data_IF_803807382231
#
_entry.id   IF_803807382231
#
_cell.length_a   1.000
_cell.length_b   1.000
_cell.length_c   1.000
_cell.angle_alpha   90.00
_cell.angle_beta   90.00
_cell.angle_gamma   90.00
#
_symmetry.space_group_name_H-M   'P 1'
#
loop_
_entity.id
_entity.type
_entity.pdbx_description
1 polymer ?
#
# COMPACT_ATOMS: atom_id res chain seq x y z
N UNK A 1 5.60 -0.17 -17.45
CA UNK A 1 5.83 -0.86 -15.65
C UNK A 1 4.51 -0.37 -14.81
N UNK A 2 4.31 -1.64 -14.22
CA UNK A 2 2.91 -1.50 -13.11
C UNK A 2 3.84 -1.14 -11.72
N UNK A 3 3.38 -0.49 -11.16
CA UNK A 3 3.44 0.17 -9.90
C UNK A 3 2.01 -0.87 -9.41
N UNK A 4 2.27 -1.55 -8.15
CA UNK A 4 1.24 -2.03 -7.50
C UNK A 4 1.35 -1.90 -5.92
N UNK A 5 0.54 -1.74 -5.94
CA UNK A 5 -0.07 -1.28 -3.75
C UNK A 5 -1.24 -2.11 -3.67
N UNK A 6 -1.86 -2.08 -2.67
CA UNK A 6 -3.11 -2.10 -1.71
C UNK A 6 -3.64 -1.53 -1.00
N UNK A 7 -4.66 -1.01 -1.33
CA UNK A 7 -5.97 0.53 -0.64
C UNK A 7 -6.07 0.22 0.63
N UNK A 8 -6.60 -1.27 0.93
CA UNK A 8 -6.69 -1.72 2.53
C UNK A 8 -5.38 -1.35 3.64
N UNK A 9 -6.45 -1.32 4.51
CA UNK A 9 -5.18 -1.45 6.03
C UNK A 9 -5.72 -2.97 6.96
N UNK A 10 -5.53 -3.14 8.36
CA UNK A 10 -5.84 -3.30 9.06
C UNK A 10 -6.16 -2.47 10.28
N UNK A 11 -7.59 -2.43 10.52
CA UNK A 11 -8.37 -1.25 11.57
C UNK A 11 -8.06 -2.13 12.82
N UNK A 12 -6.75 -2.08 13.46
CA UNK A 12 -6.88 -2.24 15.09
C UNK A 12 -6.48 -0.85 15.66
N UNK A 13 -7.23 -0.86 17.14
CA UNK A 13 -6.87 -0.14 18.21
C UNK A 13 -6.74 -0.53 19.32
N UNK A 14 -6.05 0.56 19.89
CA UNK A 14 -5.76 0.20 21.25
C UNK A 14 -7.14 -0.04 22.43
N UNK A 15 -6.92 -0.81 23.44
CA UNK A 15 -8.55 -0.96 23.95
C UNK A 15 -9.03 0.48 24.75
N UNK A 16 -8.26 1.17 25.06
CA UNK A 16 -8.67 2.78 25.24
C UNK A 16 -8.99 3.62 24.48
N UNK A 17 -9.15 3.32 23.12
CA UNK A 17 -9.32 4.25 21.80
C UNK A 17 -10.50 4.22 21.61
N UNK A 18 -11.37 5.31 21.04
CA UNK A 18 -12.62 5.38 20.52
C UNK A 18 -12.47 5.76 19.39
N UNK A 19 -12.68 4.89 18.30
CA UNK A 19 -12.67 5.48 16.86
C UNK A 19 -13.10 4.20 16.34
N UNK A 20 -14.12 5.18 15.38
CA UNK A 20 -14.89 3.97 13.98
C UNK A 20 -14.13 3.80 12.63
N UNK A 21 -13.51 3.07 12.44
CA UNK A 21 -12.61 2.87 11.25
C UNK A 21 -13.57 3.45 9.60
N UNK A 22 -14.56 3.21 9.84
CA UNK A 22 -15.38 3.18 8.64
C UNK A 22 -16.12 5.03 8.57
N UNK A 23 -15.75 5.88 9.67
CA UNK A 23 -16.10 7.36 9.57
C UNK A 23 -15.39 8.26 9.90
N UNK A 24 -14.48 7.76 10.99
CA UNK A 24 -13.62 9.00 11.80
C UNK A 24 -12.13 8.73 11.20
N UNK A 25 -11.31 9.94 10.57
CA UNK A 25 -9.95 9.45 10.16
C UNK A 25 -9.07 9.41 10.74
N UNK A 26 -7.66 8.82 10.13
CA UNK A 26 -6.37 8.10 11.19
C UNK A 26 -5.90 9.79 11.61
N UNK A 27 -5.57 9.68 12.77
CA UNK A 27 -5.15 11.17 13.46
C UNK A 27 -3.53 10.62 13.69
N UNK A 28 -2.62 11.45 12.53
CA UNK A 28 -1.45 10.82 12.53
C UNK A 28 -0.48 12.35 13.36
N UNK A 29 0.36 11.51 13.57
CA UNK A 29 1.39 12.54 14.45
C UNK A 29 3.03 12.12 13.74
N UNK A 30 4.22 13.18 14.31
CA UNK A 30 5.47 12.82 14.28
C UNK A 30 5.84 12.71 15.38
N UNK A 31 6.85 11.59 15.65
CA UNK A 31 7.43 11.57 16.78
C UNK A 31 9.07 11.18 16.15
N UNK A 32 10.13 11.77 16.54
CA UNK A 32 11.20 12.06 15.53
C UNK A 32 11.40 11.98 14.68
N UNK A 33 12.08 10.95 14.09
CA UNK A 33 11.79 10.37 13.01
C UNK A 33 10.47 9.83 12.21
N UNK A 34 9.79 9.45 13.12
CA UNK A 34 8.84 8.49 12.64
C UNK A 34 7.19 9.07 12.75
N UNK A 35 6.76 8.85 11.64
CA UNK A 35 5.38 8.39 12.01
C UNK A 35 3.90 7.88 12.20
N UNK A 36 3.22 8.22 12.95
CA UNK A 36 2.34 7.24 14.00
C UNK A 36 1.23 7.80 13.46
N UNK A 37 -0.25 6.67 14.55
CA UNK A 37 -1.02 7.31 14.32
C UNK A 37 -1.44 7.40 15.92
N UNK A 38 -1.94 8.08 16.08
CA UNK A 38 -3.00 8.06 17.67
C UNK A 38 -3.75 6.62 18.32
N UNK A 39 -3.54 5.67 18.87
CA UNK A 39 -4.25 4.65 19.17
C UNK A 39 -4.53 3.58 18.63
N UNK A 40 -4.30 3.96 17.37
CA UNK A 40 -4.25 2.81 16.12
C UNK A 40 -3.47 2.55 15.33
N UNK A 41 -3.56 1.71 14.05
CA UNK A 41 -2.47 1.09 13.40
C UNK A 41 -2.76 2.55 12.27
N UNK A 42 -1.50 2.93 11.49
CA UNK A 42 -1.32 3.99 10.80
C UNK A 42 -1.88 3.38 9.35
N UNK A 43 -2.01 2.68 9.03
CA UNK A 43 -1.87 2.11 7.20
C UNK A 43 -1.02 2.79 6.37
N UNK A 44 0.56 2.91 7.27
CA UNK A 44 1.67 2.62 6.53
C UNK A 44 1.62 2.05 5.63
N UNK A 45 1.58 0.21 5.95
CA UNK A 45 1.29 -0.64 5.19
C UNK A 45 0.14 -0.63 4.47
N UNK A 46 -0.66 -0.45 3.25
CA UNK A 46 0.25 0.12 1.81
C UNK A 46 0.03 1.62 1.49
N UNK A 47 -0.74 2.32 2.47
CA UNK A 47 -0.65 3.69 2.00
C UNK A 47 0.18 4.41 1.66
N UNK A 48 1.30 3.97 2.28
CA UNK A 48 2.52 5.12 1.89
C UNK A 48 3.09 4.18 0.12
N UNK A 49 2.96 2.98 -0.06
CA UNK A 49 2.59 2.97 -1.56
C UNK A 49 1.87 3.23 -2.09
N UNK A 50 1.06 3.56 -1.88
CA UNK A 50 -0.26 3.87 -2.97
C UNK A 50 0.12 5.63 -3.29
N UNK A 51 0.68 6.36 -1.82
CA UNK A 51 0.75 7.79 -2.37
C UNK A 51 1.91 8.04 -3.10
N UNK A 52 3.16 6.70 -3.16
CA UNK A 52 4.30 7.14 -3.94
C UNK A 52 3.72 6.79 -5.41
N UNK A 53 3.03 5.98 -5.90
CA UNK A 53 2.46 5.85 -7.19
C UNK A 53 1.61 7.02 -7.44
N UNK A 54 1.24 7.24 -6.56
CA UNK A 54 0.05 8.80 -6.86
C UNK A 54 0.84 10.17 -7.08
N UNK A 55 1.83 10.18 -6.60
CA UNK A 55 3.11 11.25 -6.85
C UNK A 55 3.94 11.12 -7.93
N UNK A 56 4.09 10.05 -8.48
CA UNK A 56 4.88 9.28 -9.58
C UNK A 56 3.71 9.84 -10.80
N UNK A 57 2.16 9.90 -10.65
CA UNK A 57 1.54 9.66 -11.74
C UNK A 57 1.57 11.19 -11.74
N UNK A 58 1.27 12.50 -10.12
CA UNK A 58 1.17 13.29 -10.48
C UNK A 58 2.52 14.74 -10.94
N UNK A 59 3.90 13.59 -10.85
CA UNK A 59 5.07 14.49 -11.27
C UNK A 59 4.83 14.94 -12.85
N UNK A 60 5.63 16.37 -13.46
CA UNK A 60 5.58 16.90 -14.48
C UNK A 60 6.85 16.92 -15.07
N UNK A 61 7.89 16.47 -14.11
CA UNK A 61 9.23 16.20 -14.19
C UNK A 61 10.51 15.35 -14.22
N UNK A 62 9.72 13.82 -13.63
CA UNK A 62 9.83 12.44 -13.75
C UNK A 62 10.08 12.19 -15.33
N UNK A 63 11.55 11.52 -15.75
CA UNK A 63 11.65 11.04 -16.58
C UNK A 63 11.05 9.26 -16.70
N UNK A 64 10.01 8.72 -17.00
CA UNK A 64 9.56 7.21 -17.46
C UNK A 64 9.27 6.86 -18.33
N UNK A 65 9.31 5.59 -18.69
CA UNK A 65 8.45 5.28 -19.72
C UNK A 65 7.07 5.27 -19.86
N UNK A 66 5.80 4.63 -19.94
CA UNK A 66 4.72 4.28 -19.82
C UNK A 66 4.20 3.51 -18.87
N UNK A 67 3.54 4.23 -17.82
CA UNK A 67 3.13 3.37 -16.66
C UNK A 67 1.73 3.08 -16.24
N UNK A 68 1.74 1.99 -15.93
CA UNK A 68 0.31 1.39 -14.91
C UNK A 68 0.70 1.13 -13.44
N UNK A 69 -0.63 1.96 -12.66
CA UNK A 69 -1.00 2.11 -11.46
C UNK A 69 -2.22 0.57 -11.21
N UNK A 70 -1.52 0.08 -10.27
CA UNK A 70 -2.33 -1.27 -9.99
C UNK A 70 -3.01 -1.09 -8.23
N UNK A 71 -3.82 -0.54 -8.07
CA UNK A 71 -4.21 -0.35 -6.85
C UNK A 71 -5.20 -1.77 -6.49
N UNK A 72 -4.74 -2.62 -5.87
CA UNK A 72 -5.43 -3.88 -5.25
C UNK A 72 -6.87 -3.39 -3.81
N UNK A 73 -7.64 -4.44 -4.02
CA UNK A 73 -8.47 -4.33 -2.88
C UNK A 73 -8.16 -5.60 -1.73
N UNK A 74 -8.09 -5.38 -0.24
CA UNK A 74 -8.45 -6.61 0.25
C UNK A 74 -7.19 -7.29 0.38
N UNK A 75 -5.98 -6.84 0.44
CA UNK A 75 -4.52 -7.69 0.54
C UNK A 75 -4.67 -8.39 2.12
N UNK A 76 -4.85 -7.89 3.24
CA UNK A 76 -4.84 -8.35 4.89
C UNK A 76 -6.03 -8.81 5.02
N UNK A 77 -6.54 -9.63 4.33
CA UNK A 77 -7.99 -11.21 4.72
C UNK A 77 -7.87 -11.75 3.70
N UNK A 78 -7.46 -11.74 2.68
CA UNK A 78 -7.62 -12.85 1.62
C UNK A 78 -6.89 -12.76 0.28
N UNK A 79 -6.44 -11.25 -0.15
CA UNK A 79 -5.86 -11.37 -1.11
C UNK A 79 -6.65 -11.26 -2.61
N UNK A 80 -8.14 -10.93 -2.52
CA UNK A 80 -8.93 -10.58 -3.26
C UNK A 80 -8.89 -10.36 -4.57
N UNK A 81 -8.37 -8.69 -4.28
CA UNK A 81 -8.19 -7.78 -5.61
C UNK A 81 -6.76 -8.91 -6.46
N UNK A 82 -5.93 -9.04 -6.25
CA UNK A 82 -5.13 -10.36 -6.63
C UNK A 82 -5.55 -10.94 -7.05
N UNK A 83 -5.96 -11.79 -7.01
CA UNK A 83 -6.75 -13.06 -7.20
C UNK A 83 -7.70 -12.92 -7.70
N UNK A 84 -8.61 -11.86 -7.98
CA UNK A 84 -9.68 -11.43 -9.20
C UNK A 84 -9.15 -10.57 -10.23
N UNK A 85 -7.67 -10.54 -10.40
CA UNK A 85 -7.16 -9.44 -11.14
C UNK A 85 -7.44 -10.40 -12.87
N UNK A 86 -8.14 -10.15 -13.54
CA UNK A 86 -8.34 -10.00 -14.95
C UNK A 86 -7.46 -9.72 -16.23
N UNK A 87 -7.09 -10.72 -17.11
CA UNK A 87 -6.24 -11.33 -18.01
C UNK A 87 -6.45 -9.73 -18.55
N UNK A 88 -5.64 -9.25 -19.44
CA UNK A 88 -5.66 -7.46 -19.92
C UNK A 88 -5.89 -6.53 -18.90
N UNK A 89 -5.96 -6.62 -18.02
CA UNK A 89 -6.87 -5.35 -17.24
C UNK A 89 -5.46 -4.13 -17.59
N UNK A 90 -4.15 -4.97 -17.25
CA UNK A 90 -2.71 -4.20 -17.28
C UNK A 90 -1.85 -4.73 -18.00
N UNK A 91 -1.00 -3.56 -18.84
CA UNK A 91 -0.31 -4.67 -20.05
C UNK A 91 0.89 -4.70 -20.01
N UNK A 92 1.64 -3.89 -18.80
CA UNK A 92 3.12 -3.88 -18.44
C UNK A 92 3.74 -4.95 -18.54
N UNK A 93 4.83 -5.20 -18.66
CA UNK A 93 5.99 -6.25 -18.72
C UNK A 93 6.55 -6.35 -17.31
N UNK A 94 6.79 -5.55 -16.60
CA UNK A 94 7.47 -5.17 -15.73
C UNK A 94 6.73 -4.91 -14.11
N UNK A 95 6.34 -5.51 -13.72
CA UNK A 95 5.79 -4.95 -12.06
C UNK A 95 6.66 -5.09 -10.70
N UNK A 96 6.19 -3.30 -10.04
CA UNK A 96 6.92 -3.50 -9.02
C UNK A 96 6.15 -3.56 -8.32
N UNK A 97 5.86 -4.35 -6.99
CA UNK A 97 4.92 -4.21 -5.85
C UNK A 97 6.18 -3.14 -4.78
N UNK A 98 5.02 -2.70 -3.66
CA UNK A 98 5.72 -1.70 -3.11
C UNK A 98 5.69 -2.01 -1.38
N UNK A 99 4.97 -3.14 -1.49
CA UNK A 99 4.73 -3.60 0.01
C UNK A 99 5.60 -4.74 0.97
N UNK A 100 7.06 -4.02 0.83
CA UNK A 100 8.07 -4.59 1.22
C UNK A 100 8.47 -3.07 2.41
N UNK A 101 8.70 -3.43 3.80
CA UNK A 101 8.59 -2.79 4.79
C UNK A 101 10.21 -2.43 5.27
N UNK A 102 11.07 -3.09 4.57
CA UNK A 102 12.38 -2.88 4.81
C UNK A 102 13.19 -2.06 3.88
N UNK A 103 13.63 -0.85 4.74
CA UNK A 103 14.40 -0.08 3.31
C UNK A 103 16.16 -0.98 2.88
N UNK A 104 16.10 -1.06 1.23
CA UNK A 104 16.94 -1.62 0.72
C UNK A 104 17.00 -2.70 0.91
N UNK A 105 15.99 -3.24 0.87
CA UNK A 105 15.87 -4.77 0.75
C UNK A 105 14.93 -4.91 -0.35
N UNK A 106 15.46 -5.49 -1.53
CA UNK A 106 14.51 -6.24 -2.56
C UNK A 106 13.99 -7.83 -2.69
N UNK A 107 13.06 -8.00 -2.39
CA UNK A 107 12.08 -9.42 -2.22
C UNK A 107 11.90 -10.05 -4.01
N UNK A 108 12.20 -10.72 -4.08
CA UNK A 108 12.04 -11.34 -5.45
C UNK A 108 10.77 -12.66 -5.69
N UNK A 109 10.77 -13.00 -4.67
CA UNK A 109 10.08 -14.09 -4.13
C UNK A 109 9.52 -14.35 -2.46
N UNK A 110 8.20 -14.86 -2.54
CA UNK A 110 7.86 -15.05 -0.82
C UNK A 110 7.13 -16.87 -0.96
N UNK A 111 7.75 -17.44 0.18
CA UNK A 111 7.03 -18.76 0.19
C UNK A 111 5.28 -19.13 0.33
N UNK A 112 4.89 -19.98 -0.37
CA UNK A 112 3.58 -20.17 -0.29
C UNK A 112 2.83 -19.97 1.47
N UNK A 113 2.19 -19.50 1.36
CA UNK A 113 1.00 -19.31 2.92
C UNK A 113 2.01 -18.02 4.11
N UNK A 114 2.88 -17.01 3.89
CA UNK A 114 3.11 -15.99 4.27
C UNK A 114 2.88 -15.37 4.33
N UNK A 115 1.82 -14.65 3.41
CA UNK A 115 0.48 -13.69 3.78
C UNK A 115 -0.68 -14.20 3.89
#
# INVERSE_FOLDING_TARGET
>A
MILQAHSDMVPQKNNDTVHDFEKDPIETYIDGDWVKAKGTTLGADNGLGVAAILAVLEAKDLKHGPLEALITADEETGMYGAFGLKPGVVNGEILLNLDSEDEGELYIAVPEGWM
#
